data_IF_685655846305
#
_entry.id   IF_685655846305
#
_cell.length_a   1.000
_cell.length_b   1.000
_cell.length_c   1.000
_cell.angle_alpha   90.00
_cell.angle_beta   90.00
_cell.angle_gamma   90.00
#
_symmetry.space_group_name_H-M   'P 1'
#
loop_
_entity.id
_entity.type
_entity.pdbx_description
1 polymer ?
#
# COMPACT_ATOMS: atom_id res chain seq x y z
N UNK A 1 -1.31 2.54 -10.82
CA UNK A 1 -1.28 2.70 -12.29
C UNK A 1 -0.25 4.00 -12.58
N UNK A 2 0.92 3.59 -12.87
CA UNK A 2 1.68 4.81 -13.16
C UNK A 2 1.67 4.98 -14.72
N UNK A 3 1.10 6.01 -15.34
CA UNK A 3 0.70 6.76 -16.63
C UNK A 3 2.34 7.02 -16.75
N UNK A 4 3.24 6.17 -18.06
CA UNK A 4 3.98 6.84 -18.74
C UNK A 4 3.65 7.72 -20.06
N UNK A 5 3.70 8.73 -19.79
CA UNK A 5 3.92 9.71 -21.30
C UNK A 5 4.78 9.57 -22.02
N UNK A 6 5.20 8.67 -22.93
CA UNK A 6 5.91 8.87 -24.07
C UNK A 6 5.42 8.22 -25.16
N UNK A 7 4.95 9.14 -26.56
CA UNK A 7 4.69 8.68 -27.71
C UNK A 7 5.80 8.10 -28.65
N UNK A 8 5.62 6.82 -28.94
CA UNK A 8 6.10 6.28 -30.19
C UNK A 8 4.80 5.18 -30.59
N UNK A 9 4.66 4.97 -31.85
CA UNK A 9 3.45 4.15 -32.48
C UNK A 9 4.36 2.52 -32.67
N UNK A 10 3.18 1.62 -32.80
CA UNK A 10 3.54 0.45 -32.51
C UNK A 10 3.99 -0.13 -34.18
N UNK A 11 5.13 -0.79 -34.50
CA UNK A 11 5.25 -1.71 -36.02
C UNK A 11 5.48 -3.43 -35.48
N UNK A 12 4.77 -4.16 -35.34
CA UNK A 12 5.26 -5.26 -35.99
C UNK A 12 5.26 -6.44 -34.91
N UNK A 13 4.68 -7.21 -34.73
CA UNK A 13 5.09 -9.06 -34.64
C UNK A 13 6.20 -9.37 -34.83
N UNK A 14 6.52 -10.62 -34.51
CA UNK A 14 6.33 -11.82 -34.47
C UNK A 14 6.78 -12.65 -33.30
N UNK A 15 5.46 -13.66 -32.99
CA UNK A 15 6.02 -14.50 -31.77
C UNK A 15 6.98 -15.20 -31.29
N UNK A 16 7.99 -15.40 -30.24
CA UNK A 16 8.58 -16.56 -30.29
C UNK A 16 8.64 -16.60 -28.89
N UNK A 17 7.97 -18.21 -28.44
CA UNK A 17 7.80 -18.84 -27.09
C UNK A 17 8.94 -19.44 -26.96
N UNK A 18 10.02 -19.34 -25.79
CA UNK A 18 10.99 -19.93 -25.48
C UNK A 18 10.70 -20.07 -23.61
N UNK A 19 10.30 -21.18 -23.34
CA UNK A 19 10.02 -22.08 -22.20
C UNK A 19 11.69 -21.72 -21.63
N UNK A 20 12.07 -21.16 -20.37
CA UNK A 20 12.87 -21.05 -19.28
C UNK A 20 12.36 -21.88 -18.05
N UNK A 21 12.33 -22.72 -17.02
CA UNK A 21 12.26 -23.17 -16.19
C UNK A 21 14.18 -22.85 -15.22
N UNK A 22 13.89 -22.02 -15.46
CA UNK A 22 15.37 -21.27 -14.29
C UNK A 22 15.57 -21.57 -13.25
N UNK A 23 16.31 -22.23 -12.32
CA UNK A 23 16.87 -22.85 -11.24
C UNK A 23 16.79 -21.78 -9.87
N UNK A 24 15.94 -21.65 -8.83
CA UNK A 24 16.37 -20.90 -7.74
C UNK A 24 17.26 -20.83 -7.67
N UNK A 25 18.46 -21.68 -7.75
CA UNK A 25 20.02 -21.27 -7.18
C UNK A 25 20.88 -20.39 -8.02
N UNK A 26 19.77 -19.56 -9.21
CA UNK A 26 20.58 -18.75 -10.13
C UNK A 26 20.73 -17.04 -9.61
N UNK A 27 19.62 -17.00 -8.98
CA UNK A 27 18.86 -16.11 -8.35
C UNK A 27 20.10 -15.72 -7.74
N UNK A 28 20.59 -16.02 -6.63
CA UNK A 28 21.94 -15.67 -5.82
C UNK A 28 23.01 -15.65 -6.35
N UNK A 29 23.16 -16.37 -7.73
CA UNK A 29 24.68 -16.07 -8.12
C UNK A 29 24.53 -15.14 -9.43
N UNK A 30 23.31 -14.28 -9.36
CA UNK A 30 23.95 -12.91 -10.26
C UNK A 30 23.48 -11.66 -9.56
N UNK A 31 23.21 -11.36 -7.98
CA UNK A 31 23.48 -10.32 -7.16
C UNK A 31 24.68 -9.80 -7.53
N UNK A 32 25.30 -8.74 -7.58
CA UNK A 32 26.44 -8.09 -7.96
C UNK A 32 27.21 -7.88 -6.18
N UNK A 33 28.87 -8.22 -6.25
CA UNK A 33 29.00 -8.42 -5.05
C UNK A 33 28.97 -7.13 -3.86
N UNK A 34 28.50 -5.98 -4.38
CA UNK A 34 27.77 -4.98 -3.54
C UNK A 34 26.74 -5.62 -2.75
N UNK A 35 25.52 -6.06 -3.48
CA UNK A 35 24.52 -6.40 -2.85
C UNK A 35 24.74 -7.52 -2.18
N UNK A 36 25.37 -8.88 -2.03
CA UNK A 36 25.43 -9.44 -1.39
C UNK A 36 26.27 -9.22 0.09
N UNK A 37 26.86 -8.01 -0.36
CA UNK A 37 27.53 -7.27 1.02
C UNK A 37 26.31 -6.61 1.73
N UNK A 38 25.48 -5.86 1.00
CA UNK A 38 24.65 -4.77 2.02
C UNK A 38 24.12 -5.58 2.64
N UNK A 39 23.22 -7.17 1.73
CA UNK A 39 22.88 -7.82 2.97
C UNK A 39 23.62 -8.87 3.96
N UNK A 40 24.76 -9.06 3.64
CA UNK A 40 25.80 -9.57 5.13
C UNK A 40 25.76 -8.66 6.16
N UNK A 41 25.73 -7.37 5.93
CA UNK A 41 26.05 -5.96 6.27
C UNK A 41 25.19 -5.57 7.36
N UNK A 42 23.89 -5.65 6.71
CA UNK A 42 22.07 -5.62 7.18
C UNK A 42 22.05 -6.74 8.20
N UNK A 43 22.23 -7.94 7.80
CA UNK A 43 22.10 -9.07 8.60
C UNK A 43 23.23 -9.31 10.04
N UNK A 44 24.43 -8.43 9.76
CA UNK A 44 24.78 -8.32 10.73
C UNK A 44 25.25 -7.41 12.08
N UNK A 45 24.85 -5.78 11.28
CA UNK A 45 24.08 -5.10 12.26
C UNK A 45 22.60 -5.60 13.09
N UNK A 46 21.25 -6.17 12.07
CA UNK A 46 20.46 -6.57 13.10
C UNK A 46 20.70 -7.54 13.97
N UNK A 47 22.05 -8.54 13.79
CA UNK A 47 22.46 -9.39 14.68
C UNK A 47 23.22 -8.91 15.83
N UNK A 48 23.49 -7.45 15.69
CA UNK A 48 24.03 -6.95 16.66
C UNK A 48 22.90 -6.20 17.41
N UNK A 49 21.68 -5.71 16.79
CA UNK A 49 20.75 -5.27 17.57
C UNK A 49 19.87 -5.64 18.59
N UNK A 50 19.93 -7.51 18.04
CA UNK A 50 18.90 -8.44 18.99
C UNK A 50 19.46 -8.57 20.52
N UNK A 51 20.74 -8.70 20.61
CA UNK A 51 21.82 -8.64 21.39
C UNK A 51 21.57 -7.64 22.71
N UNK A 52 21.61 -6.60 22.45
CA UNK A 52 21.43 -5.44 23.09
C UNK A 52 20.06 -4.82 23.77
N UNK A 53 18.98 -6.00 23.06
CA UNK A 53 17.29 -5.82 23.47
C UNK A 53 16.97 -6.34 25.04
N UNK A 54 18.09 -7.71 25.51
CA UNK A 54 18.32 -8.47 26.52
C UNK A 54 18.16 -7.82 27.97
N UNK A 55 19.14 -6.55 27.90
CA UNK A 55 19.02 -5.71 29.49
C UNK A 55 18.47 -4.44 29.73
N UNK A 56 17.42 -4.01 30.39
CA UNK A 56 17.51 -2.64 30.78
C UNK A 56 16.45 -2.14 30.87
N UNK A 57 15.70 -1.62 31.77
CA UNK A 57 14.71 -0.50 32.00
C UNK A 57 13.86 -0.22 30.97
N UNK A 58 13.03 0.15 31.59
CA UNK A 58 11.28 0.95 30.71
C UNK A 58 11.42 2.37 30.49
N UNK A 59 12.41 3.47 30.93
CA UNK A 59 12.97 4.77 30.39
C UNK A 59 13.84 5.14 29.50
N UNK A 60 14.17 3.95 28.97
CA UNK A 60 15.90 4.74 27.68
C UNK A 60 15.24 4.83 26.60
N UNK A 61 15.50 6.16 26.17
CA UNK A 61 15.43 6.17 24.49
C UNK A 61 16.35 6.01 23.77
N UNK A 62 15.44 4.11 23.43
CA UNK A 62 16.70 3.82 22.52
C UNK A 62 16.10 3.43 21.00
N UNK A 63 16.67 3.84 20.02
CA UNK A 63 16.30 3.79 18.90
C UNK A 63 15.63 2.29 18.59
N UNK A 64 14.47 2.04 17.79
CA UNK A 64 13.80 0.77 17.28
C UNK A 64 13.98 0.40 15.83
N UNK A 65 13.79 -0.57 15.14
CA UNK A 65 14.38 -0.88 13.52
C UNK A 65 13.62 -1.95 13.45
N UNK A 66 12.97 -1.62 12.45
CA UNK A 66 12.17 -3.10 11.69
C UNK A 66 12.45 -3.48 10.12
N UNK A 67 12.78 -4.48 10.01
CA UNK A 67 12.68 -5.12 8.63
C UNK A 67 11.69 -6.16 8.35
N UNK A 68 10.83 -5.57 7.20
CA UNK A 68 9.38 -6.05 6.43
C UNK A 68 10.03 -6.65 5.31
N UNK A 69 10.04 -7.71 4.69
CA UNK A 69 10.50 -8.44 3.45
C UNK A 69 9.19 -9.25 3.39
N UNK A 70 9.12 -8.88 2.19
CA UNK A 70 7.05 -9.75 0.90
C UNK A 70 8.17 -10.11 -0.46
N UNK A 71 7.95 -11.21 -0.48
CA UNK A 71 7.89 -11.98 -1.84
C UNK A 71 6.66 -12.60 -1.84
N UNK A 72 6.48 -12.48 -3.58
CA UNK A 72 5.20 -12.88 -3.86
C UNK A 72 5.64 -14.04 -5.07
N UNK A 73 5.21 -14.92 -5.40
CA UNK A 73 4.94 -15.73 -6.70
C UNK A 73 3.19 -15.46 -7.46
N UNK A 74 3.24 -14.42 -8.31
CA UNK A 74 2.30 -13.70 -9.16
C UNK A 74 1.77 -15.21 -10.18
N UNK A 75 0.70 -15.76 -10.30
CA UNK A 75 0.11 -16.40 -11.90
C UNK A 75 -1.13 -16.54 -12.02
N UNK A 76 -1.20 -16.05 -13.30
CA UNK A 76 -2.66 -16.30 -14.23
C UNK A 76 -2.73 -18.01 -14.71
N UNK A 77 -1.90 -18.71 -14.58
CA UNK A 77 -1.84 -20.30 -14.79
C UNK A 77 -1.40 -20.61 -16.41
N UNK A 78 -0.67 -19.30 -17.01
CA UNK A 78 0.16 -19.66 -18.15
C UNK A 78 1.60 -18.88 -18.09
N UNK A 79 1.43 -17.82 -17.03
CA UNK A 79 2.97 -17.12 -17.08
C UNK A 79 3.10 -16.89 -15.55
N UNK A 80 4.57 -16.53 -14.71
CA UNK A 80 4.47 -16.74 -13.71
C UNK A 80 5.62 -15.34 -13.25
N UNK A 81 5.04 -14.24 -12.59
CA UNK A 81 5.75 -13.19 -12.38
C UNK A 81 6.03 -13.04 -10.65
N UNK A 82 7.35 -12.73 -10.41
CA UNK A 82 8.01 -12.55 -9.17
C UNK A 82 7.85 -11.15 -8.96
N UNK A 83 7.84 -11.08 -7.63
CA UNK A 83 8.18 -9.52 -7.02
C UNK A 83 8.24 -9.47 -5.56
N UNK A 84 9.36 -8.53 -5.52
CA UNK A 84 10.15 -8.65 -3.71
C UNK A 84 9.25 -7.02 -3.38
N UNK A 85 9.09 -6.89 -2.17
CA UNK A 85 8.91 -5.48 -1.28
C UNK A 85 9.85 -5.69 -0.33
N UNK A 86 10.84 -5.05 0.08
CA UNK A 86 11.87 -4.93 1.31
C UNK A 86 11.38 -3.43 1.91
N UNK A 87 11.25 -3.41 3.29
CA UNK A 87 10.74 -2.04 3.55
C UNK A 87 11.65 -1.80 5.39
N UNK A 88 12.41 -1.09 5.62
CA UNK A 88 13.05 -1.33 6.40
C UNK A 88 12.54 0.77 7.32
N UNK A 89 11.77 0.54 8.37
CA UNK A 89 11.81 1.45 9.80
C UNK A 89 13.05 1.27 10.51
N UNK A 90 13.04 3.31 11.14
CA UNK A 90 14.04 3.04 12.32
C UNK A 90 13.16 4.18 12.94
N UNK A 91 12.56 4.15 14.37
CA UNK A 91 12.40 5.23 15.04
C UNK A 91 13.39 5.13 16.35
N UNK A 92 14.09 6.65 16.28
CA UNK A 92 14.57 7.44 16.42
C UNK A 92 14.05 8.45 18.06
N UNK A 93 14.11 8.70 19.48
CA UNK A 93 13.25 8.86 20.50
C UNK A 93 14.06 9.41 20.25
N UNK A 94 14.09 11.20 20.60
CA UNK A 94 14.96 12.30 20.54
C UNK A 94 14.88 12.89 22.02
N UNK A 95 13.88 12.66 22.37
CA UNK A 95 13.27 13.13 23.87
C UNK A 95 11.66 12.13 24.63
N UNK A 96 11.34 12.13 25.50
CA UNK A 96 10.04 11.64 25.39
C UNK A 96 8.71 12.31 24.87
N UNK A 97 9.33 13.34 24.27
CA UNK A 97 7.85 14.21 23.53
C UNK A 97 8.28 14.20 21.83
N UNK A 98 9.65 13.95 21.60
CA UNK A 98 9.65 13.91 19.97
C UNK A 98 10.69 12.85 19.82
N UNK A 99 10.32 12.32 18.38
CA UNK A 99 11.03 11.64 17.77
C UNK A 99 11.42 11.38 16.73
N UNK A 100 12.17 10.71 16.10
CA UNK A 100 12.58 11.36 14.29
C UNK A 100 12.44 9.56 13.61
N UNK A 101 11.29 9.52 12.66
CA UNK A 101 11.32 8.49 12.12
C UNK A 101 11.52 8.47 10.93
N UNK A 102 12.17 7.05 10.27
CA UNK A 102 12.72 7.28 8.80
C UNK A 102 12.34 5.69 8.21
N UNK A 103 11.98 5.49 7.38
CA UNK A 103 11.43 4.64 6.32
C UNK A 103 11.41 4.46 4.76
N UNK A 104 12.47 2.91 4.14
CA UNK A 104 12.64 3.20 3.15
C UNK A 104 12.19 1.69 2.95
N UNK A 105 11.83 1.82 0.98
CA UNK A 105 11.10 0.73 0.41
C UNK A 105 12.14 0.82 -0.60
N UNK A 106 12.57 -1.08 -1.19
CA UNK A 106 13.24 -1.11 -2.13
C UNK A 106 11.97 -2.20 -2.93
N UNK A 107 11.92 -1.85 -4.17
CA UNK A 107 10.63 -3.23 -4.84
C UNK A 107 11.81 -3.27 -5.62
N UNK A 108 11.22 -4.59 -6.84
CA UNK A 108 11.92 -5.88 -7.25
C UNK A 108 10.82 -6.62 -7.75
N UNK A 109 10.55 -6.67 -9.69
CA UNK A 109 9.91 -7.46 -10.06
C UNK A 109 10.84 -7.94 -11.45
N UNK A 110 10.52 -9.18 -11.71
CA UNK A 110 10.97 -9.79 -13.47
C UNK A 110 10.25 -8.87 -14.07
N UNK A 111 9.15 -9.10 -14.20
CA UNK A 111 8.33 -8.39 -15.07
C UNK A 111 7.81 -6.78 -14.41
N UNK A 112 7.81 -5.62 -14.92
CA UNK A 112 7.28 -4.47 -14.85
C UNK A 112 6.10 -4.21 -15.32
N UNK A 113 5.71 -4.98 -16.62
CA UNK A 113 3.96 -5.49 -17.11
C UNK A 113 2.89 -5.94 -16.29
N UNK A 114 1.95 -5.65 -15.68
CA UNK A 114 0.84 -6.35 -14.96
C UNK A 114 0.59 -7.60 -15.58
N UNK A 115 -0.04 -8.56 -14.59
CA UNK A 115 0.05 -10.26 -14.87
C UNK A 115 -1.39 -10.37 -15.34
N UNK A 116 -2.08 -9.30 -15.70
CA UNK A 116 -3.49 -9.38 -15.66
C UNK A 116 -3.42 -7.39 -16.06
N UNK A 117 -5.16 -7.58 -17.23
CA UNK A 117 -5.98 -6.48 -17.51
C UNK A 117 -7.33 -5.96 -16.42
N UNK A 118 -6.45 -6.24 -15.03
CA UNK A 118 -7.71 -6.23 -14.05
C UNK A 118 -7.68 -4.48 -13.62
N UNK A 119 -8.79 -4.06 -13.21
CA UNK A 119 -8.97 -2.55 -12.86
C UNK A 119 -8.59 -2.03 -11.69
N UNK A 120 -8.84 -2.97 -10.55
CA UNK A 120 -8.30 -3.31 -9.05
C UNK A 120 -7.32 -3.71 -8.68
N UNK A 121 -6.24 -4.24 -9.97
CA UNK A 121 -4.81 -4.56 -9.11
C UNK A 121 -4.84 -5.37 -7.85
N UNK A 122 -5.35 -6.99 -8.38
CA UNK A 122 -5.99 -8.28 -7.70
C UNK A 122 -4.39 -8.72 -6.58
N UNK A 123 -3.25 -7.76 -6.70
CA UNK A 123 -2.26 -7.54 -5.94
C UNK A 123 -1.35 -6.33 -5.52
N UNK A 124 -1.63 -5.82 -4.20
CA UNK A 124 -1.19 -4.93 -3.82
C UNK A 124 0.43 -4.59 -3.59
N UNK A 125 1.20 -5.75 -4.45
CA UNK A 125 2.56 -5.69 -4.65
C UNK A 125 2.71 -5.07 -6.19
N UNK A 126 1.76 -4.72 -6.81
CA UNK A 126 2.43 -4.31 -8.07
C UNK A 126 2.97 -3.01 -8.50
N UNK A 127 4.08 -2.55 -8.62
CA UNK A 127 5.10 -1.53 -9.03
C UNK A 127 5.92 -1.52 -9.98
N UNK A 128 6.70 -0.58 -10.20
CA UNK A 128 7.90 -0.43 -11.27
C UNK A 128 9.30 -0.63 -10.10
N UNK A 129 9.99 -1.10 -10.57
CA UNK A 129 11.30 -1.18 -10.29
C UNK A 129 11.77 -0.10 -9.81
N UNK A 130 12.27 -0.38 -7.84
CA UNK A 130 12.85 0.65 -7.47
C UNK A 130 13.66 0.43 -6.76
N UNK A 131 15.08 0.76 -6.35
CA UNK A 131 16.18 0.13 -6.22
C UNK A 131 16.06 0.64 -4.14
N UNK A 132 15.59 2.38 -3.96
CA UNK A 132 15.35 3.11 -3.33
C UNK A 132 14.63 4.15 -3.24
N UNK A 133 13.58 4.18 -2.38
CA UNK A 133 12.72 5.72 -1.72
C UNK A 133 12.41 5.75 -0.51
N UNK A 134 12.27 7.14 -0.13
CA UNK A 134 11.69 6.80 0.69
C UNK A 134 10.47 6.55 1.16
N UNK A 135 9.98 6.11 1.89
CA UNK A 135 8.66 5.78 2.49
C UNK A 135 8.26 6.62 3.82
N UNK A 136 9.05 7.26 4.45
CA UNK A 136 8.88 8.31 5.68
C UNK A 136 9.82 9.00 6.10
N UNK A 137 10.26 9.90 6.32
CA UNK A 137 11.56 10.64 6.72
C UNK A 137 10.73 12.10 7.39
N UNK A 138 10.18 12.00 8.87
CA UNK A 138 10.02 13.30 9.44
C UNK A 138 9.68 12.57 11.49
N UNK A 139 9.53 13.93 11.58
CA UNK A 139 9.21 14.23 13.26
C UNK A 139 8.08 14.20 13.66
N UNK A 140 7.94 13.42 15.02
CA UNK A 140 6.72 13.12 15.75
C UNK A 140 6.63 14.36 16.84
N UNK A 141 5.77 15.12 17.46
CA UNK A 141 5.68 15.56 18.53
C UNK A 141 4.60 15.03 19.36
N UNK A 142 4.54 14.26 19.94
CA UNK A 142 4.20 13.88 21.27
C UNK A 142 3.17 15.15 21.79
N UNK A 143 2.20 15.60 21.52
CA UNK A 143 2.03 17.42 22.38
C UNK A 143 2.01 17.04 24.25
N UNK A 144 0.51 15.90 23.69
CA UNK A 144 0.31 14.97 25.21
C UNK A 144 0.29 13.86 25.12
N UNK A 145 -0.73 12.90 26.28
CA UNK A 145 -1.41 11.57 25.98
C UNK A 145 -1.86 11.23 24.99
N UNK A 146 -2.99 11.89 24.58
CA UNK A 146 -3.91 12.10 23.74
C UNK A 146 -3.65 13.00 22.16
N UNK A 147 -2.59 14.16 21.64
CA UNK A 147 -2.46 14.43 20.78
C UNK A 147 -0.94 14.47 20.53
N UNK A 148 -1.52 14.11 19.21
CA UNK A 148 0.95 13.78 18.39
C UNK A 148 0.35 14.19 16.80
N UNK A 149 1.07 15.14 16.67
CA UNK A 149 1.19 15.72 15.53
C UNK A 149 2.64 15.10 14.64
N UNK A 150 2.90 14.75 13.44
CA UNK A 150 3.94 14.44 12.57
C UNK A 150 4.25 15.52 11.44
N UNK A 151 5.55 16.10 11.38
CA UNK A 151 5.81 16.78 10.09
C UNK A 151 6.57 16.17 8.90
N UNK A 152 6.97 15.99 7.83
CA UNK A 152 8.05 15.28 7.16
C UNK A 152 7.13 14.52 5.87
N UNK A 153 7.63 13.81 5.53
CA UNK A 153 7.76 12.93 4.48
C UNK A 153 7.11 11.49 4.65
N UNK A 154 5.81 11.19 3.94
CA UNK A 154 4.43 9.97 5.17
C UNK A 154 4.05 9.32 3.68
N UNK A 155 3.43 8.28 3.52
CA UNK A 155 2.42 8.10 2.88
C UNK A 155 1.29 7.47 3.76
N UNK A 156 0.13 7.48 3.03
CA UNK A 156 -1.19 8.02 3.82
C UNK A 156 -1.70 6.21 3.95
N UNK A 157 -1.28 5.27 3.52
CA UNK A 157 -1.56 3.91 3.80
C UNK A 157 -1.05 3.39 4.72
N UNK A 158 -0.08 4.41 5.69
CA UNK A 158 0.75 4.12 6.93
C UNK A 158 -0.31 4.16 8.78
N UNK A 159 -1.28 5.35 7.77
CA UNK A 159 -2.46 5.90 8.80
C UNK A 159 -3.61 5.56 8.29
N UNK A 160 -4.01 5.78 7.22
CA UNK A 160 -5.28 5.53 6.67
C UNK A 160 -5.70 4.26 6.44
N UNK A 161 -7.29 3.41 5.85
CA UNK A 161 -7.00 2.01 5.60
C UNK A 161 -6.57 0.85 6.04
N UNK A 162 -5.68 1.70 7.62
CA UNK A 162 -5.21 0.16 8.23
C UNK A 162 -6.24 -0.19 9.25
N UNK A 163 -6.25 -1.47 8.57
CA UNK A 163 -7.63 -2.25 9.29
C UNK A 163 -6.90 -3.67 9.58
N UNK A 164 -6.60 -4.05 11.05
CA UNK A 164 -6.09 -5.52 10.85
C UNK A 164 -6.64 -6.85 10.13
N UNK A 165 -8.52 -6.98 10.10
CA UNK A 165 -9.40 -7.68 9.21
C UNK A 165 -8.59 -7.57 7.76
N UNK A 166 -8.58 -6.45 7.46
CA UNK A 166 -8.38 -6.01 6.22
C UNK A 166 -7.11 -6.36 5.23
N UNK A 167 -6.11 -6.43 6.39
CA UNK A 167 -4.52 -6.55 5.86
C UNK A 167 -4.37 -7.91 5.55
N UNK A 168 -5.66 -8.69 5.86
CA UNK A 168 -5.32 -10.22 6.01
C UNK A 168 -5.30 -10.51 4.21
N UNK A 169 -6.05 -9.76 3.44
CA UNK A 169 -6.26 -9.67 2.20
C UNK A 169 -4.91 -8.99 1.42
N UNK A 170 -4.72 -9.40 0.23
CA UNK A 170 -4.04 -9.28 -0.51
C UNK A 170 -4.24 -8.05 -1.88
N UNK A 171 -5.39 -8.18 -2.54
CA UNK A 171 -6.18 -7.03 -3.11
C UNK A 171 -6.07 -5.35 -2.71
N UNK A 172 -5.52 -4.97 -3.70
CA UNK A 172 -5.16 -3.64 -3.41
C UNK A 172 -6.08 -2.44 -3.25
N UNK A 173 -7.50 -2.90 -3.55
CA UNK A 173 -8.39 -2.69 -2.70
C UNK A 173 -8.61 -2.56 -1.32
N UNK A 174 -7.94 -3.67 -0.64
CA UNK A 174 -7.97 -4.17 0.74
C UNK A 174 -7.03 -2.97 1.36
N UNK A 175 -5.98 -2.16 0.18
CA UNK A 175 -4.51 -1.42 0.80
C UNK A 175 -5.38 -0.05 0.83
N UNK A 176 -6.37 0.33 0.14
CA UNK A 176 -6.70 1.47 -0.35
C UNK A 176 -7.56 1.19 -1.14
N UNK A 177 -9.01 2.05 -1.44
CA UNK A 177 -9.99 2.05 -2.05
C UNK A 177 -9.21 2.66 -3.46
N UNK A 178 -10.15 2.43 -4.43
CA UNK A 178 -9.88 2.27 -6.41
C UNK A 178 -10.16 4.36 -6.24
N UNK A 179 -11.52 4.65 -5.65
CA UNK A 179 -12.32 5.66 -5.43
C UNK A 179 -10.85 7.16 -5.71
N UNK A 180 -9.92 6.23 -4.28
CA UNK A 180 -8.94 7.25 -3.92
C UNK A 180 -7.51 6.77 -5.05
N UNK A 181 -7.19 5.76 -4.64
CA UNK A 181 -5.74 5.61 -5.33
C UNK A 181 -5.60 5.29 -6.87
N UNK A 182 -6.69 5.17 -7.65
CA UNK A 182 -6.91 5.28 -9.22
C UNK A 182 -6.99 6.32 -9.62
N UNK A 183 -7.49 7.30 -8.90
CA UNK A 183 -8.04 8.96 -9.53
C UNK A 183 -6.96 9.75 -9.65
N UNK A 184 -6.04 9.49 -8.97
CA UNK A 184 -4.83 10.80 -9.00
C UNK A 184 -3.42 9.96 -7.98
N UNK A 185 -2.36 11.00 -8.39
CA UNK A 185 -1.16 10.24 -7.51
C UNK A 185 -0.99 10.78 -5.96
N UNK A 186 -1.90 10.20 -5.23
CA UNK A 186 -1.65 10.51 -4.14
C UNK A 186 -0.69 10.04 -3.72
N UNK A 187 0.05 10.20 -2.17
CA UNK A 187 0.90 9.59 -1.64
C UNK A 187 0.61 8.66 -0.52
N UNK A 188 0.71 7.69 -1.63
CA UNK A 188 0.52 5.84 -1.12
C UNK A 188 1.62 4.77 -1.98
N UNK A 189 1.66 3.59 -1.24
CA UNK A 189 2.74 2.91 -2.07
C UNK A 189 3.06 2.84 -3.30
N UNK A 190 3.86 3.19 -4.18
CA UNK A 190 5.09 2.92 -3.44
C UNK A 190 5.78 4.73 -3.59
N UNK A 191 4.99 5.57 -3.45
CA UNK A 191 5.45 7.16 -3.43
C UNK A 191 5.06 7.47 -2.48
N UNK A 192 5.68 8.62 -2.10
CA UNK A 192 5.31 9.55 -0.81
C UNK A 192 5.25 10.99 -0.91
N UNK A 193 4.84 11.66 0.49
CA UNK A 193 4.83 13.43 -0.37
C UNK A 193 5.31 13.98 0.86
N UNK A 194 5.64 15.03 1.31
CA UNK A 194 5.78 16.51 2.40
C UNK A 194 4.34 16.49 2.73
N UNK A 195 4.06 16.31 4.39
CA UNK A 195 2.69 16.63 5.20
C UNK A 195 2.88 16.85 6.34
N UNK A 196 1.88 16.41 6.83
CA UNK A 196 1.58 17.23 8.36
C UNK A 196 0.53 15.64 8.41
N UNK A 197 0.46 15.05 9.20
CA UNK A 197 -0.16 14.06 9.86
C UNK A 197 -0.79 14.48 11.68
N UNK A 198 -1.85 14.66 12.41
CA UNK A 198 -2.11 15.07 13.54
C UNK A 198 -3.24 13.83 13.59
N UNK A 199 -2.70 13.40 15.15
CA UNK A 199 -3.82 12.47 15.36
C UNK A 199 -4.53 12.83 17.18
N UNK A 200 -5.69 12.57 16.87
CA UNK A 200 -6.45 12.32 18.68
C UNK A 200 -6.98 11.55 18.95
N UNK A 201 -6.29 10.75 19.57
CA UNK A 201 -7.10 9.38 20.52
C UNK A 201 -7.34 9.28 21.88
N UNK A 202 -8.68 9.08 22.01
CA UNK A 202 -9.31 9.49 23.29
C UNK A 202 -10.14 7.62 23.96
N UNK A 203 -10.24 7.22 24.42
CA UNK A 203 -10.93 6.01 24.52
C UNK A 203 -11.00 5.07 23.37
N UNK A 204 -12.41 5.21 22.87
CA UNK A 204 -12.81 4.45 21.86
C UNK A 204 -12.91 5.31 20.62
N UNK A 205 -12.30 6.29 20.24
CA UNK A 205 -12.35 6.94 19.24
C UNK A 205 -11.32 7.42 19.48
N UNK A 206 -10.29 7.42 18.11
CA UNK A 206 -9.06 8.12 17.16
C UNK A 206 -10.00 8.97 16.05
N UNK A 207 -9.47 10.37 16.24
CA UNK A 207 -9.63 11.23 15.08
C UNK A 207 -8.40 11.31 14.40
N UNK A 208 -7.97 11.50 13.14
CA UNK A 208 -6.81 11.55 12.33
C UNK A 208 -7.12 12.75 11.30
N UNK A 209 -6.37 13.66 11.46
CA UNK A 209 -6.23 14.71 9.73
C UNK A 209 -4.91 14.74 9.22
N UNK A 210 -4.61 14.51 7.89
CA UNK A 210 -3.55 15.14 6.93
C UNK A 210 -3.65 16.17 6.43
N UNK A 211 -2.77 16.43 6.06
CA UNK A 211 -2.43 17.39 4.61
C UNK A 211 -1.29 17.54 4.08
N UNK A 212 -1.51 17.22 2.93
CA UNK A 212 0.03 16.69 1.83
C UNK A 212 -0.05 17.83 0.89
N UNK A 213 1.46 17.46 0.15
CA UNK A 213 1.52 18.76 -1.32
C UNK A 213 0.69 17.31 -1.75
N UNK A 214 -0.27 17.93 -2.93
CA UNK A 214 -1.41 17.13 -3.91
C UNK A 214 -0.50 16.33 -4.63
N UNK A 215 0.69 16.09 -4.90
CA UNK A 215 1.12 15.29 -6.00
C UNK A 215 2.06 14.19 -5.24
N UNK A 216 2.43 13.46 -5.40
CA UNK A 216 3.65 12.33 -4.51
C UNK A 216 4.73 11.99 -5.45
N UNK A 217 5.84 11.96 -5.39
CA UNK A 217 7.04 11.68 -5.43
C UNK A 217 8.12 10.94 -5.11
N UNK A 218 8.66 9.54 -6.36
CA UNK A 218 9.70 8.66 -5.56
C UNK A 218 11.01 9.21 -5.57
N UNK A 219 10.81 10.50 -6.64
CA UNK A 219 13.15 10.35 -6.33
C UNK A 219 13.37 11.35 -5.59
N UNK A 220 14.54 11.02 -4.81
CA UNK A 220 14.77 11.94 -4.00
C UNK A 220 15.73 13.21 -4.29
N UNK A 221 15.87 12.99 -6.00
CA UNK A 221 16.29 14.63 -6.30
C UNK A 221 15.94 14.95 -7.38
N UNK A 222 16.31 15.86 -7.99
CA UNK A 222 15.89 16.84 -9.75
C UNK A 222 14.29 17.94 -9.18
N UNK A 223 13.97 18.21 -9.86
CA UNK A 223 12.55 19.45 -9.76
C UNK A 223 11.72 18.40 -9.20
N UNK A 224 11.28 17.02 -9.65
CA UNK A 224 10.07 16.44 -8.85
C UNK A 224 10.33 15.25 -7.93
N UNK A 225 10.67 15.64 -6.82
CA UNK A 225 11.26 14.84 -5.87
C UNK A 225 10.21 15.28 -4.18
N UNK A 226 10.69 13.96 -3.49
CA UNK A 226 9.98 13.93 -2.29
C UNK A 226 9.53 14.98 -1.71
N UNK A 227 10.64 15.50 -1.50
CA UNK A 227 11.18 16.83 -0.69
C UNK A 227 10.35 18.21 -1.10
N UNK A 228 9.40 18.28 -2.51
CA UNK A 228 8.98 19.06 -3.27
C UNK A 228 7.90 19.78 -2.44
N UNK A 229 7.09 20.32 -2.24
CA UNK A 229 5.94 21.35 -1.40
C UNK A 229 5.81 22.44 -2.45
N UNK A 230 4.61 22.36 -3.51
CA UNK A 230 4.64 23.70 -4.47
C UNK A 230 3.10 23.41 -4.60
N UNK A 231 2.42 23.90 -3.80
CA UNK A 231 0.76 24.15 -3.86
C UNK A 231 0.54 24.48 -4.74
N UNK A 232 0.65 25.25 -5.50
CA UNK A 232 0.52 26.09 -6.93
C UNK A 232 0.54 25.07 -8.33
N UNK A 233 1.15 24.49 -8.26
CA UNK A 233 1.34 23.53 -9.56
C UNK A 233 0.84 21.74 -9.07
N UNK A 234 1.38 21.50 -7.87
CA UNK A 234 0.82 19.82 -7.36
C UNK A 234 -0.21 20.42 -6.58
N UNK A 235 -0.85 21.59 -6.40
CA UNK A 235 -1.87 21.45 -5.48
C UNK A 235 -1.95 20.56 -4.05
N UNK A 236 -2.89 20.57 -3.45
CA UNK A 236 -2.93 20.28 -2.15
C UNK A 236 -4.12 19.00 -1.89
N UNK A 237 -3.47 18.06 -0.80
CA UNK A 237 -4.25 17.07 -0.34
C UNK A 237 -4.81 16.74 0.60
N UNK A 238 -5.74 16.51 1.50
CA UNK A 238 -6.13 16.78 2.67
C UNK A 238 -7.22 15.50 3.06
N UNK A 239 -6.60 14.83 3.71
CA UNK A 239 -7.68 13.71 4.05
C UNK A 239 -7.82 13.71 5.71
N UNK A 240 -9.05 13.27 6.07
CA UNK A 240 -9.92 13.09 7.62
C UNK A 240 -10.48 11.50 7.80
N UNK A 241 -10.20 10.87 9.24
CA UNK A 241 -10.98 9.41 9.48
C UNK A 241 -11.19 9.80 11.26
N UNK A 242 -12.55 9.81 11.15
CA UNK A 242 -12.90 8.59 12.51
C UNK A 242 -12.90 7.48 12.68
N UNK A 243 -12.04 6.95 13.76
CA UNK A 243 -12.11 5.41 14.09
C UNK A 243 -13.30 5.16 15.17
N UNK A 244 -13.99 4.12 15.42
CA UNK A 244 -14.94 4.15 17.46
C UNK A 244 -14.70 2.73 16.91
N UNK A 245 -14.21 2.29 18.21
CA UNK A 245 -13.73 1.42 18.78
C UNK A 245 -14.68 0.45 19.61
N UNK A 246 -15.65 -0.61 19.37
CA UNK A 246 -16.58 -1.24 20.61
C UNK A 246 -16.29 -2.59 20.79
N UNK A 247 -15.91 -3.46 21.84
CA UNK A 247 -14.98 -4.33 22.20
C UNK A 247 -13.95 -4.50 20.75
N UNK A 248 -14.13 -5.61 20.29
CA UNK A 248 -13.28 -5.91 19.03
C UNK A 248 -14.03 -5.18 17.66
N UNK A 249 -14.97 -4.59 17.91
CA UNK A 249 -15.19 -4.34 16.03
C UNK A 249 -14.56 -2.75 16.24
N UNK A 250 -14.47 -2.57 15.25
CA UNK A 250 -14.20 -1.33 14.75
C UNK A 250 -14.90 -0.48 13.23
N UNK A 251 -14.89 0.86 13.54
CA UNK A 251 -15.74 1.38 12.33
C UNK A 251 -15.28 2.65 11.97
N UNK A 252 -14.79 2.63 11.09
CA UNK A 252 -14.25 3.82 10.55
C UNK A 252 -15.42 4.95 9.39
N UNK A 253 -14.95 6.01 9.24
CA UNK A 253 -15.52 7.22 8.55
C UNK A 253 -14.83 8.00 7.98
N UNK A 254 -14.25 8.35 6.58
CA UNK A 254 -13.62 9.23 6.26
C UNK A 254 -14.01 10.09 5.11
N UNK A 255 -12.86 10.71 4.74
CA UNK A 255 -13.27 11.60 3.57
C UNK A 255 -11.90 12.52 3.00
N UNK A 256 -11.55 12.43 1.59
CA UNK A 256 -10.48 13.30 1.07
C UNK A 256 -11.11 14.73 0.38
N UNK A 257 -9.90 15.36 -0.24
CA UNK A 257 -9.82 16.20 -0.72
C UNK A 257 -8.83 17.22 -1.43
N UNK A 258 -9.00 16.15 -2.61
CA UNK A 258 -7.50 17.27 -3.92
C UNK A 258 -8.17 18.20 -4.44
N UNK A 259 -7.23 19.39 -3.63
CA UNK A 259 -7.57 20.32 -4.65
C UNK A 259 -6.20 21.05 -5.21
N UNK A 260 -6.29 21.15 -7.04
CA UNK A 260 -4.86 21.20 -7.66
C UNK A 260 -4.99 21.38 -9.20
N UNK A 261 -3.89 21.09 -10.02
CA UNK A 261 -4.15 21.82 -11.22
C UNK A 261 -3.89 19.83 -12.31
N UNK A 262 -4.04 18.71 -10.96
CA UNK A 262 -3.98 17.44 -11.92
C UNK A 262 -4.98 17.45 -12.96
N UNK A 263 -4.98 17.60 -14.41
CA UNK A 263 -5.40 17.18 -15.51
C UNK A 263 -4.74 16.70 -16.67
N UNK A 264 -4.88 15.54 -17.07
CA UNK A 264 -4.17 14.88 -18.05
C UNK A 264 -4.35 15.41 -19.17
N UNK A 265 -4.64 16.41 -19.53
CA UNK A 265 -5.28 17.51 -21.12
C UNK A 265 -4.41 18.76 -20.79
N UNK A 266 -4.46 19.37 -19.58
CA UNK A 266 -4.15 20.93 -19.67
C UNK A 266 -4.49 21.34 -18.21
N UNK A 267 -4.00 22.54 -17.91
CA UNK A 267 -4.49 23.53 -16.65
C UNK A 267 -4.99 23.88 -16.27
N UNK A 268 -6.18 22.76 -15.60
CA UNK A 268 -7.70 23.12 -15.17
C UNK A 268 -7.37 23.15 -13.64
N UNK A 269 -7.64 23.52 -12.61
CA UNK A 269 -7.83 23.52 -11.10
C UNK A 269 -8.94 22.59 -10.89
N UNK A 270 -8.69 21.73 -10.60
CA UNK A 270 -9.67 20.58 -9.83
C UNK A 270 -10.33 20.67 -8.74
N UNK A 271 -11.50 19.96 -8.22
CA UNK A 271 -11.39 19.53 -6.78
C UNK A 271 -11.86 18.29 -6.68
N UNK A 272 -11.48 17.52 -6.26
CA UNK A 272 -11.86 15.92 -6.07
C UNK A 272 -12.50 15.71 -4.33
N UNK A 273 -13.66 15.67 -4.16
CA UNK A 273 -13.80 15.05 -2.99
C UNK A 273 -13.84 13.75 -2.83
N UNK A 274 -13.72 12.98 -2.01
CA UNK A 274 -14.01 11.59 -1.46
C UNK A 274 -14.66 10.84 -0.69
N UNK A 275 -15.20 10.39 0.28
CA UNK A 275 -15.50 9.77 1.29
C UNK A 275 -15.39 7.87 1.22
N UNK A 276 -15.55 7.40 2.71
CA UNK A 276 -15.00 6.15 3.02
C UNK A 276 -15.85 5.81 4.27
N UNK A 277 -16.33 4.64 4.11
CA UNK A 277 -16.69 4.16 5.11
C UNK A 277 -15.50 2.17 5.64
N UNK A 278 -15.54 2.01 6.46
CA UNK A 278 -15.41 0.77 6.86
C UNK A 278 -15.55 0.28 8.04
N UNK A 279 -15.95 -1.11 8.14
CA UNK A 279 -16.58 -1.55 9.44
C UNK A 279 -16.33 -3.31 9.48
N UNK A 280 -14.96 -3.20 10.60
CA UNK A 280 -14.90 -4.61 11.14
C UNK A 280 -15.73 -4.97 12.16
N UNK A 281 -16.92 -5.68 12.27
CA UNK A 281 -17.89 -6.11 13.14
C UNK A 281 -16.81 -7.94 13.86
N UNK A 282 -16.57 -7.71 14.89
CA UNK A 282 -16.54 -9.13 15.28
C UNK A 282 -17.98 -9.20 15.47
N UNK A 283 -17.85 -11.22 15.10
CA UNK A 283 -18.96 -11.89 15.06
C UNK A 283 -18.78 -13.04 16.31
N UNK A 284 -17.65 -13.11 16.56
CA UNK A 284 -16.62 -13.96 18.28
C UNK A 284 -15.13 -13.45 17.85
N UNK A 285 -14.97 -13.74 18.89
CA UNK A 285 -13.46 -13.52 19.29
C UNK A 285 -12.75 -14.27 17.86
N UNK A 286 -13.04 -15.42 17.36
CA UNK A 286 -12.27 -15.70 15.93
C UNK A 286 -12.61 -15.37 14.56
N UNK A 287 -13.83 -14.83 14.52
CA UNK A 287 -14.47 -14.28 13.49
C UNK A 287 -14.81 -13.16 12.90
N UNK A 288 -14.71 -12.06 12.30
CA UNK A 288 -14.77 -10.44 11.59
C UNK A 288 -15.38 -10.93 10.29
N UNK A 289 -16.80 -10.15 10.83
CA UNK A 289 -17.39 -9.44 9.15
C UNK A 289 -16.61 -8.31 8.46
N UNK A 290 -16.39 -7.84 7.20
CA UNK A 290 -15.73 -6.42 6.66
C UNK A 290 -16.89 -6.30 5.69
N UNK A 291 -16.91 -4.91 5.93
CA UNK A 291 -18.29 -3.87 5.14
C UNK A 291 -17.28 -2.56 4.71
N UNK A 292 -16.79 -2.93 3.75
CA UNK A 292 -16.46 -1.48 2.96
C UNK A 292 -17.24 -0.55 1.76
N UNK A 293 -17.19 0.45 2.16
CA UNK A 293 -17.69 1.77 0.88
C UNK A 293 -17.12 3.01 0.94
N UNK A 294 -16.63 3.29 -0.65
CA UNK A 294 -16.26 4.82 -0.85
C UNK A 294 -17.13 4.43 -1.95
N UNK A 295 -16.68 6.40 -1.70
CA UNK A 295 -17.62 7.21 -3.36
C UNK A 295 -16.66 8.29 -3.91
N UNK A 296 -16.52 8.68 -4.93
CA UNK A 296 -15.72 9.81 -5.31
C UNK A 296 -16.75 10.56 -6.22
N UNK A 297 -16.77 12.32 -5.94
CA UNK A 297 -18.00 13.02 -6.32
C UNK A 297 -17.78 13.76 -7.35
N UNK A 298 -16.74 13.41 -7.93
CA UNK A 298 -16.09 14.42 -9.52
C UNK A 298 -16.34 13.58 -10.84
N UNK A 299 -17.09 13.98 -11.41
CA UNK A 299 -18.02 13.26 -12.84
C UNK A 299 -16.87 13.04 -13.90
N UNK A 300 -15.64 13.40 -13.66
CA UNK A 300 -13.91 13.64 -13.89
C UNK A 300 -12.86 12.19 -13.52
N UNK A 301 -13.81 11.60 -12.95
CA UNK A 301 -13.06 10.61 -12.01
C UNK A 301 -13.20 9.11 -12.80
N UNK A 302 -11.76 7.96 -12.70
CA UNK A 302 -12.13 7.14 -13.38
C UNK A 302 -13.10 6.33 -12.83
N UNK A 303 -12.74 5.73 -10.96
CA UNK A 303 -13.10 5.18 -10.18
C UNK A 303 -14.53 6.09 -9.55
N UNK A 304 -15.63 5.93 -9.66
CA UNK A 304 -16.24 6.68 -8.85
C UNK A 304 -16.97 5.58 -7.29
N UNK A 305 -17.19 4.50 -7.77
CA UNK A 305 -18.23 3.96 -6.84
C UNK A 305 -16.70 2.47 -6.10
N UNK A 306 -16.64 2.39 -5.05
CA UNK A 306 -16.18 0.97 -4.48
C UNK A 306 -17.13 0.55 -3.38
N UNK A 307 -17.25 -0.66 -3.35
CA UNK A 307 -17.70 -1.85 -2.20
C UNK A 307 -17.33 -2.62 -2.36
N UNK A 308 -17.37 -3.23 -1.24
CA UNK A 308 -16.63 -4.50 -0.66
C UNK A 308 -17.31 -5.59 0.66
N UNK A 309 -17.19 -6.58 0.69
CA UNK A 309 -18.06 -7.24 1.73
C UNK A 309 -16.48 -8.69 2.26
N UNK A 310 -16.77 -9.03 3.10
CA UNK A 310 -15.67 -10.15 3.30
C UNK A 310 -15.67 -10.62 5.04
N UNK A 311 -15.32 -11.98 4.65
CA UNK A 311 -15.10 -12.76 6.18
C UNK A 311 -13.48 -12.90 6.38
N UNK A 312 -12.84 -12.84 7.83
CA UNK A 312 -11.86 -13.10 8.27
C UNK A 312 -11.84 -14.12 9.65
N UNK A 313 -11.21 -15.57 9.47
CA UNK A 313 -11.35 -16.36 10.42
C UNK A 313 -9.84 -16.46 10.86
N UNK A 314 -9.64 -16.47 11.97
CA UNK A 314 -8.43 -16.87 13.00
C UNK A 314 -8.73 -18.31 13.67
N UNK A 315 -7.67 -19.20 13.31
CA UNK A 315 -7.54 -20.38 13.62
C UNK A 315 -6.22 -21.12 14.39
N UNK A 316 -6.06 -20.66 15.22
CA UNK A 316 -4.50 -20.73 15.90
C UNK A 316 -3.40 -19.64 15.37
N UNK A 317 -2.99 -20.48 14.60
CA UNK A 317 -1.62 -20.07 13.32
C UNK A 317 -2.29 -19.42 12.18
N UNK A 318 -3.37 -19.55 11.74
CA UNK A 318 -3.89 -19.73 10.52
C UNK A 318 -5.12 -19.02 10.20
N UNK A 319 -5.04 -17.54 9.36
CA UNK A 319 -5.88 -16.81 9.16
C UNK A 319 -6.51 -16.86 7.84
N UNK A 320 -7.93 -17.16 7.71
CA UNK A 320 -8.60 -17.35 6.63
C UNK A 320 -9.44 -16.21 6.31
N UNK A 321 -9.52 -16.00 4.19
CA UNK A 321 -10.06 -15.06 4.37
C UNK A 321 -10.79 -15.43 2.86
N UNK A 322 -12.00 -14.63 3.03
CA UNK A 322 -13.14 -14.56 1.66
C UNK A 322 -12.95 -12.74 1.75
N UNK A 323 -13.04 -12.31 0.52
CA UNK A 323 -13.49 -10.88 0.53
C UNK A 323 -14.05 -10.48 -1.37
N UNK A 324 -14.91 -10.25 -1.21
CA UNK A 324 -15.72 -9.86 -2.49
C UNK A 324 -15.66 -8.36 -2.49
N UNK A 325 -15.70 -7.99 -3.87
CA UNK A 325 -15.95 -6.26 -3.59
C UNK A 325 -16.18 -6.16 -5.21
N UNK A 326 -16.76 -4.69 -5.53
CA UNK A 326 -17.17 -4.46 -6.83
C UNK A 326 -16.36 -2.53 -6.97
N UNK A 327 -15.89 -2.87 -8.01
CA UNK A 327 -15.67 -1.03 -8.33
C UNK A 327 -16.50 -0.28 -10.09
N UNK A 328 -17.38 0.66 -9.96
CA UNK A 328 -17.86 1.17 -11.08
C UNK A 328 -16.57 2.32 -11.59
N UNK A 329 -16.46 2.13 -13.27
CA UNK A 329 -14.80 3.39 -13.68
C UNK A 329 -16.33 3.74 -14.89
N UNK A 330 -15.72 4.79 -14.88
CA UNK A 330 -16.28 5.68 -15.91
C UNK A 330 -14.63 6.15 -16.97
N UNK A 331 -14.49 5.48 -18.12
CA UNK A 331 -13.41 5.72 -19.18
C UNK A 331 -13.58 6.71 -19.37
N UNK A 332 -12.72 8.08 -19.07
CA UNK A 332 -13.01 9.22 -20.13
C UNK A 332 -11.82 9.54 -21.09
N UNK A 333 -10.75 8.99 -21.01
CA UNK A 333 -9.50 9.15 -21.86
C UNK A 333 -9.01 8.34 -22.66
N UNK A 334 -9.66 7.34 -22.50
CA UNK A 334 -8.76 6.28 -23.32
C UNK A 334 -9.94 5.96 -24.43
N UNK A 335 -9.96 6.18 -25.78
CA UNK A 335 -10.75 6.16 -27.30
C UNK A 335 -11.59 4.60 -26.92
N UNK A 336 -11.85 3.76 -25.90
CA UNK A 336 -12.40 2.93 -25.41
C UNK A 336 -13.42 3.89 -23.97
N UNK A 337 -14.29 4.60 -24.41
CA UNK A 337 -15.27 5.09 -23.44
C UNK A 337 -16.48 4.31 -23.05
N UNK A 338 -16.41 3.23 -22.42
CA UNK A 338 -16.93 2.32 -21.89
C UNK A 338 -17.15 2.94 -20.28
N UNK A 339 -18.20 3.11 -19.95
CA UNK A 339 -18.96 2.80 -18.53
C UNK A 339 -19.00 1.99 -18.66
N UNK A 340 -18.31 1.12 -16.91
CA UNK A 340 -18.02 -0.56 -16.76
C UNK A 340 -17.86 -0.60 -15.00
N UNK A 341 -17.57 -1.95 -15.33
CA UNK A 341 -17.84 -2.44 -13.48
C UNK A 341 -16.54 -3.39 -13.81
N UNK A 342 -15.81 -3.79 -12.25
CA UNK A 342 -15.41 -5.04 -12.10
C UNK A 342 -15.73 -5.67 -10.87
N UNK A 343 -16.20 -6.76 -10.75
CA UNK A 343 -16.34 -7.53 -9.55
C UNK A 343 -14.84 -8.73 -9.32
N UNK A 344 -14.26 -8.26 -7.96
CA UNK A 344 -13.19 -9.20 -7.46
C UNK A 344 -13.40 -10.09 -6.46
N UNK A 345 -12.55 -11.44 -6.23
CA UNK A 345 -13.45 -12.03 -4.78
C UNK A 345 -11.89 -12.85 -4.65
N UNK A 346 -11.24 -12.87 -3.65
CA UNK A 346 -10.30 -13.04 -2.59
C UNK A 346 -10.46 -14.21 -2.20
N UNK A 347 -9.71 -15.18 -2.07
CA UNK A 347 -9.96 -16.59 -0.94
C UNK A 347 -8.32 -16.62 -0.79
N UNK A 348 -8.34 -16.31 0.39
CA UNK A 348 -6.81 -16.28 1.27
C UNK A 348 -6.63 -17.13 2.23
N UNK A 349 -5.56 -17.64 2.76
CA UNK A 349 -5.09 -18.59 4.34
C UNK A 349 -3.66 -18.18 4.14
N UNK A 350 -3.29 -17.32 5.05
CA UNK A 350 -2.11 -16.68 5.96
C UNK A 350 -1.76 -17.74 7.18
N UNK A 351 -0.85 -18.26 7.31
CA UNK A 351 -0.20 -19.22 8.31
C UNK A 351 0.94 -18.81 8.94
N UNK A 352 1.16 -18.27 10.11
CA UNK A 352 2.10 -17.86 10.66
C UNK A 352 2.66 -19.32 11.29
N UNK A 353 4.06 -19.77 10.31
CA UNK A 353 4.89 -20.14 10.88
C UNK A 353 5.97 -20.36 11.67
N UNK A 354 5.97 -18.80 12.31
CA UNK A 354 6.84 -18.58 13.08
C UNK A 354 6.27 -17.39 13.69
N UNK A 355 6.87 -16.21 14.19
CA UNK A 355 6.35 -14.85 14.51
C UNK A 355 6.71 -14.09 13.86
N UNK A 356 8.11 -14.77 13.14
CA UNK A 356 8.28 -13.42 12.07
C UNK A 356 8.44 -13.98 10.50
N UNK A 357 7.26 -14.99 10.74
CA UNK A 357 7.57 -15.64 9.17
C UNK A 357 6.05 -16.03 9.19
N UNK A 358 5.40 -16.08 7.66
CA UNK A 358 4.33 -16.40 7.31
C UNK A 358 4.53 -16.59 6.02
N UNK A 359 3.85 -17.59 5.31
CA UNK A 359 3.20 -17.85 4.07
C UNK A 359 1.52 -18.19 3.74
N UNK A 360 1.34 -17.60 2.54
CA UNK A 360 -0.15 -16.81 2.18
C UNK A 360 -0.57 -17.66 0.83
N UNK A 361 -1.09 -18.76 0.73
CA UNK A 361 -1.31 -18.76 -0.91
C UNK A 361 -2.71 -17.96 -0.78
N UNK A 362 -3.25 -17.16 -2.07
CA UNK A 362 -4.02 -16.33 -2.47
C UNK A 362 -4.66 -17.06 -3.93
N UNK A 363 -6.02 -17.46 -3.64
CA UNK A 363 -6.51 -17.16 -5.28
C UNK A 363 -7.38 -15.95 -5.55
N UNK A 364 -7.30 -15.47 -6.64
CA UNK A 364 -8.14 -14.22 -7.24
C UNK A 364 -8.90 -14.47 -8.53
N UNK A 365 -10.34 -14.41 -8.23
CA UNK A 365 -11.43 -14.71 -9.24
C UNK A 365 -11.97 -12.98 -9.66
N UNK A 366 -12.07 -12.72 -10.76
CA UNK A 366 -12.40 -11.17 -11.53
C UNK A 366 -12.83 -11.38 -12.69
N UNK A 367 -13.88 -10.33 -12.77
CA UNK A 367 -14.93 -10.61 -13.49
C UNK A 367 -14.67 -9.03 -14.31
N UNK A 368 -13.94 -8.49 -15.26
CA UNK A 368 -14.23 -7.09 -15.65
C UNK A 368 -14.84 -7.34 -16.56
N UNK A 369 -16.41 -6.73 -17.04
CA UNK A 369 -17.36 -6.50 -18.03
C UNK A 369 -17.33 -7.39 -18.41
N UNK A 370 -17.49 -8.62 -17.93
CA UNK A 370 -18.76 -9.81 -18.44
C UNK A 370 -16.85 -10.62 -18.74
N UNK A 371 -16.25 -10.57 -18.89
CA UNK A 371 -14.38 -10.89 -18.92
C UNK A 371 -14.09 -11.75 -17.72
N UNK A 372 -14.00 -13.12 -17.33
CA UNK A 372 -13.02 -13.56 -16.40
C UNK A 372 -11.98 -14.15 -16.42
N UNK A 373 -11.31 -13.49 -14.98
CA UNK A 373 -9.67 -13.32 -14.99
C UNK A 373 -9.70 -14.50 -14.06
N UNK A 374 -8.58 -14.73 -13.70
CA UNK A 374 -8.12 -15.78 -12.51
C UNK A 374 -6.28 -15.60 -12.36
N UNK A 375 -5.85 -14.99 -11.11
CA UNK A 375 -4.71 -15.00 -10.79
C UNK A 375 -4.44 -16.18 -9.43
N UNK A 376 -3.07 -16.59 -9.15
CA UNK A 376 -2.88 -17.46 -7.82
C UNK A 376 -1.77 -16.50 -7.71
N UNK A 377 -1.46 -16.07 -6.57
CA UNK A 377 -0.48 -15.49 -5.21
C UNK A 377 0.29 -16.72 -4.25
N UNK A 378 0.99 -16.90 -4.40
CA UNK A 378 2.25 -17.29 -2.91
C UNK A 378 2.69 -16.01 -2.42
N UNK A 379 2.17 -15.76 -1.21
CA UNK A 379 3.00 -14.48 -1.07
C UNK A 379 4.11 -15.28 0.93
N UNK A 380 5.02 -14.76 0.29
CA UNK A 380 6.01 -14.83 1.61
C UNK A 380 6.30 -13.95 2.14
N UNK A 381 6.25 -13.18 3.77
CA UNK A 381 6.64 -12.42 4.49
C UNK A 381 7.34 -12.58 5.76
N UNK A 382 8.42 -12.05 6.19
CA UNK A 382 9.30 -11.95 7.13
C UNK A 382 9.45 -10.70 7.84
N UNK A 383 8.82 -10.41 8.97
CA UNK A 383 8.84 -9.29 9.76
C UNK A 383 10.14 -8.98 11.00
N UNK A 384 10.88 -8.49 11.41
CA UNK A 384 11.83 -8.50 12.17
C UNK A 384 11.81 -7.00 12.99
#
# INVERSE_FOLDING_TARGET
MVLNVDGSSPSGHPSRRHHYFGDVSFCFKSMTNKAKTIILLLAILLGYSTRLMAQGDSTSLRPTFSLDATTEIQTDCEIAKWVNLLELHATIPISRKFKFDIGTLSFYTNDEEGLLEDMQIFSNLDALNVAFALSTAGFTWQINDRHSLFAGIRRIDEDYFCSDALSTFTNSSCGGFPTLTGNYTMPTYPVSAMGLHYVYDHKNVTFQASLYNGFAHQNLTGRYNVFRVCPKTDGVFALTQVEYRHGDSHYYLGGSLYHGDFTLEGVERITRPSIWTLAEQALSPDLTLLAAYSHAFSDDEVFNHFAGIGLRYVLGRAEFGIFSDFVHYDNLDLDIATDGYEFATELTCKVHLTDWFSIQPVVHIINTDGDGLCAGVLRLNVSL
#
